data_IF_615033535610
#
_entry.id   IF_615033535610
#
_cell.length_a   1.000
_cell.length_b   1.000
_cell.length_c   1.000
_cell.angle_alpha   90.00
_cell.angle_beta   90.00
_cell.angle_gamma   90.00
#
_symmetry.space_group_name_H-M   'P 1'
#
loop_
_entity.id
_entity.type
_entity.pdbx_description
1 polymer ?
#
# COMPACT_ATOMS: atom_id res chain seq x y z
N UNK A 1 23.92 -5.72 25.41
CA UNK A 1 22.74 -5.79 24.92
C UNK A 1 23.11 -5.01 23.95
N UNK A 2 23.20 -5.45 22.75
CA UNK A 2 23.76 -4.94 21.03
C UNK A 2 22.84 -4.84 20.98
N UNK A 3 22.59 -3.33 20.65
CA UNK A 3 21.25 -2.41 19.71
C UNK A 3 21.01 -3.30 18.52
N UNK A 4 20.00 -3.92 18.37
CA UNK A 4 19.87 -4.04 16.58
C UNK A 4 19.64 -3.02 16.24
N UNK A 5 20.55 -2.24 14.81
CA UNK A 5 20.53 -0.99 14.16
C UNK A 5 19.66 -1.31 13.40
N UNK A 6 17.78 -0.75 13.88
CA UNK A 6 16.67 -1.20 12.56
C UNK A 6 17.80 -0.31 11.22
N UNK A 7 17.66 -1.54 9.98
CA UNK A 7 18.06 -0.77 8.88
C UNK A 7 17.48 0.87 8.53
N UNK A 8 18.07 1.93 8.59
CA UNK A 8 17.85 3.30 7.73
C UNK A 8 16.95 3.20 6.87
N UNK A 9 16.23 2.20 6.05
CA UNK A 9 15.52 2.66 5.17
C UNK A 9 14.00 3.10 5.25
N UNK A 10 13.46 3.36 3.77
CA UNK A 10 13.30 4.29 3.71
C UNK A 10 12.22 3.87 2.44
N UNK A 11 10.73 3.50 2.03
CA UNK A 11 10.00 3.42 1.01
C UNK A 11 10.57 4.12 -0.41
N UNK A 12 10.15 3.59 -1.40
CA UNK A 12 10.32 4.45 -2.91
C UNK A 12 8.79 4.31 -3.45
N UNK A 13 8.94 5.71 -3.27
CA UNK A 13 7.14 6.12 -3.53
C UNK A 13 6.83 6.70 -5.13
N UNK A 14 5.90 5.41 -5.83
CA UNK A 14 5.61 6.27 -7.13
C UNK A 14 4.31 6.44 -7.50
N UNK A 15 4.22 7.75 -8.38
CA UNK A 15 3.02 7.57 -9.07
C UNK A 15 3.01 6.97 -10.35
N UNK A 16 1.50 6.49 -10.73
CA UNK A 16 1.52 6.34 -11.96
C UNK A 16 -0.14 6.72 -12.33
N UNK A 17 -0.27 6.52 -13.47
CA UNK A 17 -1.53 7.55 -13.65
C UNK A 17 -2.07 6.57 -15.03
N UNK A 18 -3.64 6.48 -14.75
CA UNK A 18 -4.01 5.91 -16.31
C UNK A 18 -5.25 7.38 -16.45
N UNK A 19 -5.72 7.62 -17.92
CA UNK A 19 -6.14 8.09 -18.52
C UNK A 19 -7.56 8.42 -18.23
N UNK A 20 -8.30 9.46 -18.00
CA UNK A 20 -9.92 9.38 -17.73
C UNK A 20 -9.74 10.44 -18.43
N UNK A 21 -11.53 10.37 -19.71
CA UNK A 21 -12.12 11.12 -20.30
C UNK A 21 -13.03 11.99 -19.98
N UNK A 22 -13.58 13.25 -20.36
CA UNK A 22 -14.85 13.55 -19.77
C UNK A 22 -14.40 15.44 -19.61
N UNK A 23 -15.06 16.20 -19.91
CA UNK A 23 -15.44 17.72 -19.24
C UNK A 23 -16.19 18.32 -18.08
N UNK A 24 -17.13 17.33 -17.29
CA UNK A 24 -17.92 17.36 -16.07
C UNK A 24 -17.10 16.49 -15.49
N UNK A 25 -17.70 16.78 -14.12
CA UNK A 25 -17.68 15.83 -13.37
C UNK A 25 -17.70 14.27 -13.07
N UNK A 26 -19.08 14.39 -13.71
CA UNK A 26 -20.14 12.96 -14.00
C UNK A 26 -19.08 12.28 -15.31
N UNK A 27 -18.65 12.97 -16.36
CA UNK A 27 -18.25 12.28 -17.19
C UNK A 27 -17.30 11.48 -16.65
N UNK A 28 -15.83 12.65 -15.79
CA UNK A 28 -15.04 12.10 -15.25
C UNK A 28 -14.52 10.88 -14.68
N UNK A 29 -16.12 10.58 -13.39
CA UNK A 29 -16.36 9.66 -12.63
C UNK A 29 -16.73 8.31 -13.35
N UNK A 30 -17.84 8.69 -14.45
CA UNK A 30 -18.18 7.27 -15.56
C UNK A 30 -16.59 6.95 -16.02
N UNK A 31 -16.13 7.81 -16.82
CA UNK A 31 -14.64 6.98 -17.19
C UNK A 31 -13.82 6.35 -16.20
N UNK A 32 -13.74 7.08 -15.18
CA UNK A 32 -13.20 6.08 -13.76
C UNK A 32 -13.73 4.84 -13.74
N UNK A 33 -15.05 4.55 -13.37
CA UNK A 33 -15.67 3.29 -13.35
C UNK A 33 -15.14 2.55 -14.55
N UNK A 34 -14.87 2.93 -15.77
CA UNK A 34 -14.68 2.06 -16.80
C UNK A 34 -13.50 1.99 -17.05
N UNK A 35 -12.86 2.75 -16.48
CA UNK A 35 -11.22 2.36 -17.16
C UNK A 35 -9.95 2.66 -15.30
N UNK A 36 -10.78 2.68 -14.74
CA UNK A 36 -10.06 2.45 -13.60
C UNK A 36 -9.29 0.93 -12.88
N UNK A 37 -8.30 1.15 -12.08
CA UNK A 37 -7.18 -0.59 -11.90
C UNK A 37 -8.47 -1.82 -11.65
N UNK A 38 -8.23 -2.97 -12.37
CA UNK A 38 -8.89 -3.99 -11.88
C UNK A 38 -8.36 -4.04 -10.50
N UNK A 39 -9.20 -4.08 -9.80
CA UNK A 39 -9.07 -5.16 -7.92
C UNK A 39 -10.64 -5.55 -7.71
N UNK A 40 -9.84 -6.77 -7.44
CA UNK A 40 -10.82 -7.99 -7.11
C UNK A 40 -11.48 -8.24 -8.10
N UNK A 41 -12.92 -7.60 -8.16
CA UNK A 41 -14.08 -7.99 -9.06
C UNK A 41 -14.51 -7.03 -9.45
N UNK A 42 -14.09 -5.86 -9.01
CA UNK A 42 -14.49 -4.07 -10.00
C UNK A 42 -13.49 -3.89 -9.87
N UNK A 43 -13.76 -2.12 -10.42
CA UNK A 43 -12.78 -1.42 -10.79
C UNK A 43 -12.76 -0.20 -9.38
N UNK A 44 -10.89 -0.05 -9.17
CA UNK A 44 -11.47 1.18 -7.47
C UNK A 44 -10.66 2.55 -8.81
N UNK A 45 -11.55 3.58 -7.95
CA UNK A 45 -10.84 4.89 -8.12
C UNK A 45 -9.36 4.78 -8.41
N UNK A 46 -8.77 4.77 -7.58
CA UNK A 46 -7.51 4.75 -7.01
C UNK A 46 -6.79 3.36 -6.40
N UNK A 47 -5.25 3.15 -6.81
CA UNK A 47 -4.86 1.92 -6.18
C UNK A 47 -3.27 1.79 -5.64
N UNK A 48 -3.74 1.63 -4.32
CA UNK A 48 -2.13 1.61 -3.72
C UNK A 48 -1.31 0.10 -3.90
N UNK A 49 -0.13 -0.11 -4.63
CA UNK A 49 0.19 -1.37 -4.88
C UNK A 49 1.54 -1.24 -4.48
N UNK A 50 2.23 -2.50 -3.93
CA UNK A 50 3.91 -2.66 -3.44
C UNK A 50 4.54 -3.66 -4.08
N UNK A 51 5.89 -3.73 -3.95
CA UNK A 51 7.03 -4.72 -4.26
C UNK A 51 7.75 -4.61 -3.25
N UNK A 52 8.01 -5.86 -2.75
CA UNK A 52 8.70 -5.85 -1.36
C UNK A 52 9.90 -6.86 -1.73
N UNK A 53 11.04 -6.40 -1.39
CA UNK A 53 12.27 -7.56 -1.70
C UNK A 53 12.78 -7.54 -0.23
N UNK A 54 13.76 -8.80 0.21
CA UNK A 54 14.48 -8.79 1.21
C UNK A 54 15.97 -8.82 0.79
N UNK A 55 16.84 -8.26 1.59
CA UNK A 55 18.07 -9.26 1.55
C UNK A 55 18.30 -9.48 3.38
N UNK A 56 18.29 -10.89 3.45
CA UNK A 56 18.44 -11.51 4.93
C UNK A 56 19.70 -12.66 5.15
N UNK A 57 20.49 -12.20 5.97
CA UNK A 57 21.35 -13.26 6.53
C UNK A 57 20.82 -14.01 7.52
N UNK A 58 21.13 -15.11 7.14
CA UNK A 58 20.76 -16.45 8.23
C UNK A 58 22.33 -16.73 7.98
N UNK A 59 22.64 -17.51 9.79
CA UNK A 59 23.64 -17.72 10.11
C UNK A 59 23.41 -19.16 11.10
N UNK A 60 24.01 -19.83 10.94
CA UNK A 60 24.12 -21.32 11.97
C UNK A 60 24.88 -20.92 13.03
N UNK A 61 24.25 -21.00 14.20
CA UNK A 61 24.97 -20.65 15.57
C UNK A 61 24.70 -22.50 16.42
N UNK A 62 25.88 -23.27 16.51
CA UNK A 62 25.71 -24.23 16.30
C UNK A 62 24.80 -25.43 16.02
N UNK A 63 24.04 -25.81 16.77
CA UNK A 63 22.54 -26.54 16.46
C UNK A 63 21.60 -25.70 15.53
N UNK A 64 21.37 -24.23 16.23
CA UNK A 64 20.32 -23.52 15.58
C UNK A 64 20.90 -22.70 14.21
N UNK A 65 19.87 -21.75 14.26
CA UNK A 65 20.27 -20.87 13.06
C UNK A 65 19.45 -19.82 13.38
N UNK A 66 20.27 -18.35 13.63
CA UNK A 66 19.89 -16.94 13.30
C UNK A 66 19.75 -16.21 12.36
N UNK A 67 18.30 -15.83 12.59
CA UNK A 67 18.51 -14.13 11.48
C UNK A 67 19.05 -13.15 11.81
N UNK A 68 20.20 -12.70 11.80
CA UNK A 68 21.06 -11.71 11.69
C UNK A 68 21.49 -10.49 11.15
N UNK A 69 20.32 -10.39 9.62
CA UNK A 69 20.18 -9.44 9.51
C UNK A 69 18.52 -9.46 8.86
N UNK A 70 17.73 -8.59 8.18
CA UNK A 70 16.61 -8.28 7.23
C UNK A 70 16.80 -7.08 6.43
N UNK A 71 17.00 -6.99 5.65
CA UNK A 71 16.91 -5.18 5.19
C UNK A 71 16.13 -5.23 4.06
N UNK A 72 14.84 -4.38 3.98
CA UNK A 72 14.17 -4.73 2.71
C UNK A 72 14.27 -3.33 1.96
N UNK A 73 13.24 -3.85 0.88
CA UNK A 73 13.45 -3.22 -0.62
C UNK A 73 12.26 -2.98 -1.00
N UNK A 74 11.67 -1.50 0.02
CA UNK A 74 9.74 -1.65 -0.45
C UNK A 74 9.90 0.08 -1.97
N UNK A 75 9.29 -0.90 -2.20
CA UNK A 75 8.58 0.29 -3.42
C UNK A 75 7.11 0.09 -3.50
N UNK A 76 6.66 1.47 -2.99
CA UNK A 76 5.17 1.73 -3.14
C UNK A 76 4.88 2.31 -4.37
N UNK A 77 3.67 1.92 -4.97
CA UNK A 77 2.66 2.73 -6.49
C UNK A 77 1.17 3.01 -6.24
N UNK A 78 1.07 4.13 -6.20
CA UNK A 78 -0.18 4.54 -6.39
C UNK A 78 -0.52 4.90 -8.02
N UNK A 79 -1.97 4.11 -7.96
CA UNK A 79 -1.90 4.61 -9.31
C UNK A 79 -3.31 5.61 -9.19
N UNK A 80 -3.57 6.53 -9.82
CA UNK A 80 -4.35 7.61 -9.92
C UNK A 80 -5.12 7.87 -11.28
N UNK A 81 -6.06 8.40 -11.62
CA UNK A 81 -7.02 8.70 -12.97
C UNK A 81 -6.15 10.04 -13.22
N UNK A 82 -5.72 10.32 -14.07
CA UNK A 82 -5.57 11.57 -14.80
C UNK A 82 -6.14 12.31 -16.01
N UNK A 83 -7.29 13.62 -15.96
CA UNK A 83 -7.56 13.85 -17.36
C UNK A 83 -6.71 13.68 -18.69
N UNK A 84 -7.83 13.40 -19.55
CA UNK A 84 -6.77 13.18 -20.87
C UNK A 84 -6.94 14.39 -21.62
N UNK A 85 -7.71 15.35 -21.48
CA UNK A 85 -8.34 16.76 -21.93
C UNK A 85 -8.16 17.97 -20.79
N UNK A 86 -8.12 19.02 -21.51
CA UNK A 86 -7.96 20.25 -20.74
C UNK A 86 -9.18 20.66 -19.90
N UNK A 87 -9.67 20.62 -18.59
CA UNK A 87 -10.88 21.17 -17.91
C UNK A 87 -11.14 22.00 -18.43
N UNK A 88 -12.92 22.50 -18.38
CA UNK A 88 -13.36 23.86 -17.73
C UNK A 88 -12.95 24.25 -16.43
N UNK A 89 -12.94 25.40 -16.50
CA UNK A 89 -11.95 26.02 -14.82
C UNK A 89 -12.72 25.96 -13.74
N UNK A 90 -14.29 25.76 -13.62
CA UNK A 90 -15.10 24.73 -12.66
C UNK A 90 -15.42 23.62 -12.17
N UNK A 91 -14.98 22.72 -13.77
CA UNK A 91 -14.37 21.53 -13.33
C UNK A 91 -12.83 21.02 -12.82
N UNK A 92 -11.96 21.68 -13.39
CA UNK A 92 -10.63 21.87 -12.46
C UNK A 92 -10.66 21.71 -11.48
N UNK A 93 -11.11 23.12 -10.87
CA UNK A 93 -11.20 23.45 -9.47
C UNK A 93 -11.95 22.31 -8.42
N UNK A 94 -13.11 21.30 -8.70
CA UNK A 94 -13.68 19.85 -7.71
C UNK A 94 -12.50 18.99 -8.41
N UNK A 95 -12.01 18.75 -9.59
CA UNK A 95 -11.12 17.84 -9.48
C UNK A 95 -10.20 17.95 -9.15
N UNK A 96 -9.60 18.97 -8.52
CA UNK A 96 -8.00 18.94 -8.15
C UNK A 96 -8.26 18.48 -6.81
N UNK A 97 -9.67 19.40 -5.93
CA UNK A 97 -9.53 18.82 -4.66
C UNK A 97 -10.16 17.22 -4.45
N UNK A 98 -10.78 16.93 -5.33
CA UNK A 98 -10.93 15.61 -5.64
C UNK A 98 -9.78 14.32 -5.42
N UNK A 99 -8.88 14.54 -6.22
CA UNK A 99 -7.66 14.33 -6.24
C UNK A 99 -6.67 14.91 -5.50
N UNK A 100 -6.58 15.31 -4.58
CA UNK A 100 -6.09 15.75 -3.28
C UNK A 100 -6.23 14.69 -2.35
N UNK A 101 -7.85 14.86 -1.98
CA UNK A 101 -8.15 13.80 -1.43
C UNK A 101 -8.04 12.19 -1.20
N UNK A 102 -8.28 11.83 -2.86
CA UNK A 102 -8.00 10.52 -3.26
C UNK A 102 -6.26 10.68 -2.68
N UNK A 103 -5.03 11.52 -3.24
CA UNK A 103 -3.81 11.07 -2.90
C UNK A 103 -4.02 10.61 -1.25
N UNK A 104 -4.63 11.55 -0.49
CA UNK A 104 -4.80 11.48 0.91
C UNK A 104 -5.18 10.11 1.52
N UNK A 105 -5.74 9.67 0.78
CA UNK A 105 -6.30 8.01 0.97
C UNK A 105 -5.47 7.24 0.31
N UNK A 106 -4.50 7.42 -0.58
CA UNK A 106 -3.74 6.33 -0.89
C UNK A 106 -2.66 6.22 -0.10
N UNK A 107 -2.52 7.22 0.22
CA UNK A 107 -1.06 7.80 1.39
C UNK A 107 -1.13 6.82 2.76
N UNK A 108 -2.64 6.63 2.94
CA UNK A 108 -3.13 6.12 4.46
C UNK A 108 -2.57 4.28 4.15
N UNK A 109 -3.20 3.77 2.82
CA UNK A 109 -2.91 2.61 2.73
C UNK A 109 -0.86 2.80 2.24
N UNK A 110 -0.72 3.05 1.95
CA UNK A 110 1.41 3.33 2.06
C UNK A 110 1.65 3.46 3.79
N UNK A 111 1.35 4.56 4.48
CA UNK A 111 1.38 3.99 5.48
C UNK A 111 1.68 2.88 6.36
N UNK A 112 0.18 2.11 5.75
CA UNK A 112 -0.32 0.83 6.43
C UNK A 112 0.44 -0.14 6.34
N UNK A 113 1.24 -0.34 4.83
CA UNK A 113 2.31 -1.26 3.93
C UNK A 113 3.37 -0.88 5.03
N UNK A 114 4.32 0.23 4.89
CA UNK A 114 5.26 0.48 5.46
C UNK A 114 5.49 -0.24 7.30
N UNK A 115 4.12 0.49 7.77
CA UNK A 115 4.04 -0.30 9.25
C UNK A 115 4.34 -1.65 8.99
N UNK A 116 3.69 -2.58 8.21
CA UNK A 116 3.44 -3.91 7.89
C UNK A 116 4.75 -4.31 7.76
N UNK A 117 5.56 -3.84 6.77
CA UNK A 117 7.00 -3.60 6.64
C UNK A 117 8.12 -3.48 7.90
N UNK A 118 7.92 -2.48 8.86
CA UNK A 118 8.54 -2.31 10.08
C UNK A 118 8.75 -3.51 11.37
N UNK A 119 6.88 -4.07 11.65
CA UNK A 119 7.02 -5.22 12.07
C UNK A 119 7.49 -6.71 11.79
N UNK A 120 7.46 -6.67 10.43
CA UNK A 120 8.30 -7.74 9.54
C UNK A 120 9.89 -7.71 10.10
N UNK A 121 10.27 -6.17 10.00
CA UNK A 121 11.64 -6.54 10.51
C UNK A 121 11.72 -6.50 11.65
N UNK A 122 11.10 -5.95 12.43
CA UNK A 122 11.34 -6.32 13.99
C UNK A 122 11.14 -7.74 14.80
N UNK A 123 10.12 -8.55 14.35
CA UNK A 123 9.83 -10.20 14.44
C UNK A 123 11.17 -10.87 13.33
N UNK A 124 11.88 -10.28 12.77
CA UNK A 124 12.39 -11.07 11.72
C UNK A 124 13.74 -11.59 12.56
N UNK A 125 14.65 -9.71 12.68
CA UNK A 125 15.51 -10.06 13.52
C UNK A 125 15.95 -9.91 14.43
N UNK A 126 16.89 -11.27 14.77
CA UNK A 126 17.56 -12.00 16.24
C UNK A 126 16.25 -13.94 16.07
N UNK A 127 15.56 -13.87 15.16
CA UNK A 127 14.50 -15.03 15.35
C UNK A 127 15.35 -15.82 14.95
N UNK A 128 15.33 -16.74 16.05
CA UNK A 128 16.40 -18.16 15.97
C UNK A 128 15.94 -19.47 16.29
N UNK A 129 15.70 -20.16 15.78
CA UNK A 129 15.22 -21.64 15.86
C UNK A 129 16.46 -22.87 15.98
N UNK A 130 16.15 -23.20 16.95
CA UNK A 130 16.78 -24.64 17.34
C UNK A 130 16.85 -25.70 16.76
N UNK A 131 17.93 -26.70 16.16
CA UNK A 131 18.37 -28.11 15.34
C UNK A 131 17.57 -27.78 14.36
N UNK A 132 18.51 -26.38 13.91
CA UNK A 132 18.38 -25.64 12.31
C UNK A 132 19.75 -25.59 11.68
N UNK A 133 20.51 -26.68 11.49
CA UNK A 133 22.02 -25.76 11.18
C UNK A 133 22.01 -25.78 9.72
N UNK A 134 20.85 -26.06 8.76
CA UNK A 134 20.54 -25.89 7.50
C UNK A 134 19.74 -24.51 7.47
N UNK A 135 19.21 -23.76 8.27
CA UNK A 135 18.27 -22.35 8.24
C UNK A 135 17.26 -23.35 7.20
N UNK A 136 16.37 -24.37 7.35
CA UNK A 136 15.69 -24.94 6.78
C UNK A 136 14.28 -24.62 7.76
N UNK A 137 14.42 -24.31 8.87
CA UNK A 137 13.01 -24.51 9.89
C UNK A 137 12.92 -22.77 10.43
N UNK A 138 13.69 -22.17 10.68
CA UNK A 138 13.67 -20.66 10.63
C UNK A 138 13.00 -20.25 9.52
N UNK A 139 13.37 -20.68 8.21
CA UNK A 139 12.64 -20.14 7.21
C UNK A 139 10.98 -20.34 7.12
N UNK A 140 10.88 -21.60 7.65
CA UNK A 140 9.35 -22.06 7.42
C UNK A 140 8.67 -20.92 8.38
N UNK A 141 9.13 -20.94 9.74
CA UNK A 141 8.28 -20.01 11.50
C UNK A 141 8.31 -19.09 10.83
N UNK A 142 9.80 -17.99 9.74
CA UNK A 142 9.51 -16.45 9.51
C UNK A 142 8.24 -16.05 8.32
N UNK A 143 8.31 -17.57 7.43
CA UNK A 143 7.22 -17.01 6.66
C UNK A 143 6.18 -17.52 7.40
N UNK A 144 5.58 -18.55 8.32
CA UNK A 144 4.44 -18.06 8.92
C UNK A 144 3.80 -17.08 9.70
N UNK A 145 4.81 -16.03 10.09
CA UNK A 145 4.64 -14.97 11.18
C UNK A 145 4.30 -13.61 9.72
N UNK A 146 5.23 -13.70 8.53
CA UNK A 146 4.98 -13.01 7.39
C UNK A 146 3.63 -13.10 7.23
N UNK A 147 2.91 -14.38 7.02
CA UNK A 147 1.56 -14.68 6.57
C UNK A 147 0.82 -13.95 7.84
N UNK A 148 0.91 -13.87 8.80
CA UNK A 148 0.19 -13.63 9.52
C UNK A 148 -0.28 -11.72 9.50
N UNK A 149 1.35 -11.37 9.41
CA UNK A 149 1.53 -9.42 9.75
C UNK A 149 0.48 -9.52 8.09
N UNK A 150 0.84 -9.77 7.21
CA UNK A 150 -0.03 -9.98 5.57
C UNK A 150 -1.56 -10.12 6.18
N UNK A 151 -1.72 -10.84 6.45
CA UNK A 151 -3.54 -10.68 6.93
C UNK A 151 -3.65 -9.19 7.31
N UNK A 152 -3.35 -9.05 8.98
CA UNK A 152 -3.62 -7.73 9.44
C UNK A 152 -3.32 -6.48 8.76
N UNK A 153 -2.18 -6.41 7.92
CA UNK A 153 -2.28 -5.69 7.07
C UNK A 153 -3.24 -5.24 5.73
N UNK A 154 -3.83 -6.25 5.64
CA UNK A 154 -4.90 -6.67 4.16
C UNK A 154 -6.38 -6.49 5.17
N UNK A 155 -6.43 -6.78 6.45
CA UNK A 155 -7.31 -6.10 6.97
C UNK A 155 -7.71 -4.81 7.58
N UNK A 156 -6.94 -4.40 8.01
CA UNK A 156 -6.88 -2.89 8.05
C UNK A 156 -6.97 -1.92 7.03
N UNK A 157 -6.12 -2.06 6.18
CA UNK A 157 -6.56 -1.50 4.43
C UNK A 157 -8.17 -1.95 4.42
N UNK A 158 -8.76 -2.93 4.19
CA UNK A 158 -9.77 -3.42 3.92
C UNK A 158 -11.05 -2.10 5.06
N UNK A 159 -10.40 -1.74 6.66
CA UNK A 159 -10.99 -1.67 7.70
C UNK A 159 -11.43 0.21 7.34
N UNK A 160 -10.33 0.59 6.90
CA UNK A 160 -9.94 2.38 6.58
C UNK A 160 -10.79 2.07 5.09
N UNK A 161 -10.80 1.67 4.08
CA UNK A 161 -11.38 1.73 3.08
C UNK A 161 -13.24 1.62 3.41
N UNK A 162 -13.72 0.71 4.37
CA UNK A 162 -15.12 0.75 4.75
C UNK A 162 -15.33 1.94 5.05
N UNK A 163 -14.70 2.90 5.82
CA UNK A 163 -15.17 4.17 6.52
C UNK A 163 -14.77 4.99 5.50
N UNK A 164 -13.79 5.20 4.48
CA UNK A 164 -14.04 6.23 3.72
C UNK A 164 -14.72 5.98 2.92
N UNK A 165 -14.78 4.85 2.25
CA UNK A 165 -16.01 4.81 0.43
C UNK A 165 -17.45 4.67 1.59
N UNK A 166 -17.50 4.37 2.70
CA UNK A 166 -18.54 3.97 3.09
C UNK A 166 -20.01 5.33 3.30
N UNK A 167 -20.86 5.40 3.64
CA UNK A 167 -22.13 6.57 3.68
C UNK A 167 -21.79 7.83 4.53
N UNK A 168 -21.41 9.07 4.39
CA UNK A 168 -20.51 9.84 4.46
C UNK A 168 -19.44 10.04 4.45
N UNK A 169 -18.90 8.62 3.88
CA UNK A 169 -17.27 8.76 4.15
C UNK A 169 -16.54 10.05 3.70
N UNK A 170 -15.20 10.44 3.69
CA UNK A 170 -14.23 11.31 3.15
C UNK A 170 -14.64 11.07 1.83
N UNK A 171 -14.11 9.99 1.02
CA UNK A 171 -14.40 9.78 -0.26
C UNK A 171 -15.40 9.85 -1.20
N UNK A 172 -16.38 9.22 -0.08
CA UNK A 172 -17.79 9.01 -0.78
C UNK A 172 -18.33 10.74 -1.21
N UNK A 173 -18.02 11.51 0.16
CA UNK A 173 -18.34 12.85 -0.01
C UNK A 173 -17.62 13.80 -1.56
N UNK A 174 -16.05 13.28 -1.38
CA UNK A 174 -15.70 14.32 -2.55
C UNK A 174 -15.65 13.64 -3.69
N UNK A 175 -16.50 12.28 -3.94
CA UNK A 175 -17.55 12.03 -5.43
C UNK A 175 -18.18 12.36 -5.44
N UNK A 176 -19.01 12.98 -4.45
CA UNK A 176 -20.87 13.49 -4.47
C UNK A 176 -20.10 15.09 -5.13
N UNK A 177 -19.50 15.49 -4.81
CA UNK A 177 -19.10 17.21 -5.14
C UNK A 177 -18.36 17.32 -5.76
N UNK A 178 -17.14 16.05 -7.00
CA UNK A 178 -16.99 16.32 -8.04
C UNK A 178 -18.49 15.83 -9.36
N UNK A 179 -19.09 14.89 -8.91
CA UNK A 179 -20.10 14.72 -9.61
C UNK A 179 -21.17 15.69 -9.74
N UNK A 180 -21.38 16.55 -8.68
CA UNK A 180 -22.80 17.58 -8.82
C UNK A 180 -22.91 18.74 -9.31
N UNK A 181 -20.82 18.98 -8.88
CA UNK A 181 -20.24 20.65 -8.86
C UNK A 181 -19.34 20.84 -10.01
N UNK A 182 -19.09 19.84 -10.32
CA UNK A 182 -17.45 19.90 -11.04
C UNK A 182 -17.97 19.64 -13.02
#
# INVERSE_FOLDING_TARGET
MTATAQADWRPVEKEQTYAVSGKTGLDLYRSIGERGPKVGIGRAIAYTSFKLTWRRNYQPQGDSCVLVSAVPNLIITYTLPKPAERLPASTQRHWETFMAGVRSHERVHGDIIEDMVRQIEAISVGLSVAGDPGCKKIRVELTRRLGELSLAQRQRSRDFDAVELGNGGNIHQLVLALVNGG
#
